data_IF_374114837471
#
_entry.id   IF_374114837471
#
_cell.length_a   1.000
_cell.length_b   1.000
_cell.length_c   1.000
_cell.angle_alpha   90.00
_cell.angle_beta   90.00
_cell.angle_gamma   90.00
#
_symmetry.space_group_name_H-M   'P 1'
#
loop_
_entity.id
_entity.type
_entity.pdbx_description
1 polymer ?
#
# COMPACT_ATOMS: atom_id res chain seq x y z
N UNK A 1 -5.36 18.89 23.10
CA UNK A 1 -6.56 17.78 24.05
C UNK A 1 -7.01 16.59 23.14
N UNK A 2 -6.41 15.45 23.66
CA UNK A 2 -6.87 14.38 23.00
C UNK A 2 -8.18 14.04 22.66
N UNK A 3 -8.21 14.07 21.27
CA UNK A 3 -9.37 13.84 21.31
C UNK A 3 -10.34 12.42 21.96
N UNK A 4 -11.39 12.79 21.93
CA UNK A 4 -12.32 11.94 23.05
C UNK A 4 -12.36 10.65 22.01
N UNK A 5 -12.50 9.34 22.63
CA UNK A 5 -13.24 7.91 21.87
C UNK A 5 -13.70 7.34 20.70
N UNK A 6 -15.38 8.59 20.97
CA UNK A 6 -16.39 8.77 20.75
C UNK A 6 -16.10 9.18 18.96
N UNK A 7 -14.98 10.52 19.26
CA UNK A 7 -14.57 11.14 17.85
C UNK A 7 -13.52 10.06 17.01
N UNK A 8 -12.85 9.70 17.82
CA UNK A 8 -12.30 8.55 17.23
C UNK A 8 -12.65 7.69 16.34
N UNK A 9 -13.57 7.03 16.94
CA UNK A 9 -14.39 5.82 16.38
C UNK A 9 -15.57 6.24 15.43
N UNK A 10 -15.57 7.44 15.72
CA UNK A 10 -16.50 8.37 14.48
C UNK A 10 -15.57 8.28 12.95
N UNK A 11 -14.22 8.57 13.31
CA UNK A 11 -13.46 8.57 12.20
C UNK A 11 -13.17 7.09 11.60
N UNK A 12 -13.37 6.29 12.45
CA UNK A 12 -12.88 5.15 11.37
C UNK A 12 -14.38 4.50 10.73
N UNK A 13 -15.44 4.95 10.77
CA UNK A 13 -16.85 4.49 10.49
C UNK A 13 -16.75 4.93 8.87
N UNK A 14 -16.22 5.97 7.66
CA UNK A 14 -16.43 5.77 6.89
C UNK A 14 -15.22 4.96 6.24
N UNK A 15 -14.01 5.05 6.34
CA UNK A 15 -12.85 3.82 6.32
C UNK A 15 -13.81 2.43 6.00
N UNK A 16 -14.24 1.96 7.40
CA UNK A 16 -15.18 0.49 7.66
C UNK A 16 -16.19 0.21 6.35
N UNK A 17 -16.86 1.22 5.88
CA UNK A 17 -18.02 1.35 4.92
C UNK A 17 -17.66 1.42 3.88
N UNK A 18 -16.16 2.13 3.77
CA UNK A 18 -15.62 1.98 2.57
C UNK A 18 -15.11 0.32 2.51
N UNK A 19 -14.76 -0.24 2.94
CA UNK A 19 -14.06 -1.70 3.18
C UNK A 19 -15.25 -2.60 3.11
N UNK A 20 -16.36 -2.55 3.48
CA UNK A 20 -17.71 -3.20 3.48
C UNK A 20 -17.69 -2.99 1.57
N UNK A 21 -18.02 -1.98 1.23
CA UNK A 21 -18.34 -1.48 0.05
C UNK A 21 -17.42 -2.43 -0.62
N UNK A 22 -16.39 -2.44 -0.59
CA UNK A 22 -15.07 -3.16 -1.40
C UNK A 22 -15.05 -4.44 -1.48
N UNK A 23 -15.23 -5.08 -0.26
CA UNK A 23 -16.00 -6.53 -0.14
C UNK A 23 -16.64 -6.88 -0.59
N UNK A 24 -17.60 -5.94 -0.74
CA UNK A 24 -18.87 -7.14 -1.89
C UNK A 24 -18.51 -6.67 -3.42
N UNK A 25 -18.32 -5.83 -3.54
CA UNK A 25 -17.73 -5.51 -5.19
C UNK A 25 -16.66 -6.63 -5.55
N UNK A 26 -15.51 -6.82 -4.81
CA UNK A 26 -14.94 -7.85 -5.16
C UNK A 26 -15.31 -9.39 -4.77
N UNK A 27 -16.23 -9.78 -3.77
CA UNK A 27 -16.69 -11.22 -3.32
C UNK A 27 -17.76 -11.55 -3.97
N UNK A 28 -18.62 -10.65 -5.38
CA UNK A 28 -19.71 -10.95 -5.62
C UNK A 28 -19.66 -11.78 -6.82
N UNK A 29 -18.35 -11.83 -7.40
CA UNK A 29 -18.44 -13.20 -8.68
C UNK A 29 -17.20 -13.66 -8.33
N UNK A 30 -16.47 -14.07 -7.23
CA UNK A 30 -15.25 -14.34 -7.16
C UNK A 30 -15.64 -16.08 -7.12
N UNK A 31 -16.57 -16.61 -6.73
CA UNK A 31 -16.26 -17.97 -7.35
C UNK A 31 -16.40 -18.47 -8.43
N UNK A 32 -17.26 -18.19 -9.44
CA UNK A 32 -16.87 -18.20 -10.91
C UNK A 32 -15.75 -18.07 -11.37
N UNK A 33 -14.63 -16.61 -11.13
CA UNK A 33 -13.69 -16.66 -11.26
C UNK A 33 -12.71 -17.54 -10.46
N UNK A 34 -12.51 -17.87 -9.44
CA UNK A 34 -11.58 -18.83 -9.01
C UNK A 34 -11.93 -20.36 -9.77
N UNK A 35 -12.86 -20.64 -10.01
CA UNK A 35 -13.52 -21.85 -10.79
C UNK A 35 -12.35 -21.68 -12.10
N UNK A 36 -12.43 -20.75 -12.47
CA UNK A 36 -11.76 -20.22 -14.16
C UNK A 36 -10.21 -20.47 -13.82
N UNK A 37 -9.73 -19.80 -12.71
CA UNK A 37 -8.33 -19.87 -12.86
C UNK A 37 -7.66 -21.20 -12.05
N UNK A 38 -8.79 -21.90 -11.17
CA UNK A 38 -8.24 -23.25 -11.02
C UNK A 38 -8.17 -23.87 -11.60
N UNK A 39 -8.92 -24.03 -12.72
CA UNK A 39 -9.13 -25.16 -14.15
C UNK A 39 -7.94 -24.64 -15.05
N UNK A 40 -7.08 -23.58 -14.75
CA UNK A 40 -5.17 -23.38 -15.56
C UNK A 40 -4.49 -24.12 -14.61
N UNK A 41 -4.95 -24.70 -13.20
CA UNK A 41 -3.77 -25.64 -12.57
C UNK A 41 -3.92 -27.33 -12.89
N UNK A 42 -3.04 -27.37 -13.72
CA UNK A 42 -2.99 -29.37 -13.52
C UNK A 42 -2.80 -30.07 -12.38
N UNK A 43 -3.77 -30.96 -11.80
CA UNK A 43 -4.02 -31.84 -10.87
C UNK A 43 -2.04 -32.39 -10.63
N UNK A 44 -1.24 -32.36 -11.37
CA UNK A 44 -0.11 -32.78 -11.49
C UNK A 44 1.02 -31.66 -12.19
N UNK A 45 1.12 -30.48 -11.39
CA UNK A 45 1.56 -29.08 -11.72
C UNK A 45 2.93 -29.21 -12.71
N UNK A 46 3.38 -28.87 -13.82
CA UNK A 46 4.49 -28.24 -14.58
C UNK A 46 5.12 -27.42 -13.79
N UNK A 47 5.31 -26.52 -12.58
CA UNK A 47 5.81 -25.81 -12.38
C UNK A 47 7.28 -25.56 -11.88
N UNK A 48 7.82 -24.94 -12.05
CA UNK A 48 9.58 -24.48 -11.75
C UNK A 48 9.43 -24.88 -10.10
N UNK A 49 8.35 -24.76 -9.40
CA UNK A 49 8.11 -24.03 -7.93
C UNK A 49 7.33 -25.51 -7.54
N UNK A 50 7.51 -26.12 -6.47
CA UNK A 50 6.53 -27.29 -5.98
C UNK A 50 7.10 -27.25 -4.14
N UNK A 51 5.96 -27.14 -3.48
CA UNK A 51 6.21 -27.66 -2.17
C UNK A 51 5.60 -29.24 -1.98
N UNK A 52 5.29 -29.97 -3.20
CA UNK A 52 4.22 -30.88 -2.66
C UNK A 52 3.71 -31.30 -1.66
N UNK A 53 2.88 -30.37 -1.47
CA UNK A 53 1.40 -30.23 -0.55
C UNK A 53 0.52 -29.58 -1.86
N UNK A 54 -0.22 -30.88 -2.11
CA UNK A 54 -1.55 -30.90 -3.03
C UNK A 54 -2.42 -29.20 -2.54
N UNK A 55 -2.72 -29.47 -1.53
CA UNK A 55 -3.57 -28.27 -1.53
C UNK A 55 -2.60 -26.63 -1.25
N UNK A 56 -1.86 -26.77 -1.05
CA UNK A 56 -0.69 -25.66 -1.17
C UNK A 56 -0.48 -24.85 -2.67
N UNK A 57 -0.08 -26.16 -3.54
CA UNK A 57 0.45 -26.17 -4.90
C UNK A 57 -0.83 -25.64 -5.46
N UNK A 58 -1.98 -26.30 -4.99
CA UNK A 58 -3.31 -25.65 -6.13
C UNK A 58 -3.33 -24.23 -5.75
N UNK A 59 -3.26 -23.49 -4.12
CA UNK A 59 -3.12 -22.45 -3.85
C UNK A 59 -2.63 -21.81 -4.23
N UNK A 60 -1.28 -21.82 -4.13
CA UNK A 60 -0.66 -20.44 -4.79
C UNK A 60 -0.22 -20.80 -6.14
N UNK A 61 -0.61 -22.14 -6.99
CA UNK A 61 -1.41 -21.82 -8.31
C UNK A 61 -2.11 -20.89 -8.93
N UNK A 62 -3.23 -21.16 -8.02
CA UNK A 62 -4.28 -20.22 -8.85
C UNK A 62 -3.77 -18.73 -8.31
N UNK A 63 -3.68 -18.43 -7.39
CA UNK A 63 -2.46 -17.05 -6.70
C UNK A 63 -1.71 -16.31 -8.66
N UNK A 64 -0.87 -17.26 -8.67
CA UNK A 64 0.23 -16.90 -10.00
C UNK A 64 -0.66 -16.86 -10.80
N UNK A 65 -1.46 -17.64 -11.06
CA UNK A 65 -2.37 -17.59 -12.66
C UNK A 65 -3.19 -16.06 -11.79
N UNK A 66 -3.99 -16.00 -11.06
CA UNK A 66 -4.39 -14.45 -10.82
C UNK A 66 -3.57 -13.81 -10.99
N UNK A 67 -2.47 -13.06 -10.58
CA UNK A 67 -1.33 -12.08 -10.88
C UNK A 67 -0.71 -12.00 -12.26
N UNK A 68 -0.52 -12.96 -12.89
CA UNK A 68 -0.14 -13.33 -14.38
C UNK A 68 -1.14 -12.70 -15.12
N UNK A 69 -2.45 -13.23 -15.20
CA UNK A 69 -3.97 -12.81 -15.92
C UNK A 69 -3.74 -10.84 -15.60
N UNK A 70 -3.71 -10.59 -14.38
CA UNK A 70 -3.36 -9.06 -14.28
C UNK A 70 -2.55 -8.13 -14.37
N UNK A 71 -1.78 -9.15 -15.80
CA UNK A 71 -0.41 -8.63 -16.32
C UNK A 71 -0.43 -8.95 -17.58
N UNK A 72 -1.68 -9.63 -18.44
CA UNK A 72 -1.50 -9.85 -19.57
C UNK A 72 -1.79 -9.29 -20.55
N UNK A 73 -2.73 -8.14 -20.33
CA UNK A 73 -3.06 -7.00 -21.33
C UNK A 73 -2.39 -5.90 -21.10
N UNK A 74 -2.56 -4.56 -21.58
CA UNK A 74 -1.76 -3.36 -21.54
C UNK A 74 -2.42 -2.50 -20.76
N UNK A 75 -3.88 -2.47 -20.58
CA UNK A 75 -4.94 -1.98 -19.57
C UNK A 75 -4.52 -3.27 -18.18
N UNK A 76 -4.66 -4.51 -17.93
CA UNK A 76 -4.01 -4.86 -17.23
C UNK A 76 -2.37 -4.45 -16.16
N UNK A 77 -1.74 -4.46 -17.18
CA UNK A 77 -0.16 -3.73 -16.65
C UNK A 77 -0.56 -2.42 -16.19
N UNK A 78 -1.32 -1.62 -16.87
CA UNK A 78 -1.81 0.16 -16.23
C UNK A 78 -2.47 -0.18 -14.89
N UNK A 79 -3.32 -0.87 -14.51
CA UNK A 79 -3.93 -0.84 -13.12
C UNK A 79 -2.92 -1.59 -12.38
N UNK A 80 -2.12 -2.59 -12.64
CA UNK A 80 -1.11 -3.44 -11.83
C UNK A 80 -0.13 -2.90 -11.34
N UNK A 81 0.89 -2.03 -12.37
CA UNK A 81 1.78 -0.36 -11.54
C UNK A 81 1.46 0.07 -10.61
N UNK A 82 0.03 0.23 -11.02
CA UNK A 82 -0.02 1.96 -10.23
C UNK A 82 -0.78 1.57 -8.67
N UNK A 83 -1.15 0.10 -8.86
CA UNK A 83 -1.67 -0.45 -7.94
C UNK A 83 -0.18 -0.46 -6.87
N UNK A 84 0.63 -1.86 -7.43
CA UNK A 84 1.86 -1.84 -7.44
C UNK A 84 2.57 -0.60 -6.50
N UNK A 85 2.68 0.48 -7.03
CA UNK A 85 3.17 1.06 -6.83
C UNK A 85 2.59 2.17 -5.83
N UNK A 86 1.52 1.77 -5.61
CA UNK A 86 0.86 2.46 -4.26
C UNK A 86 0.61 2.06 -3.34
N UNK A 87 0.74 0.66 -3.34
CA UNK A 87 1.06 -0.43 -2.11
C UNK A 87 2.07 -0.21 -1.26
N UNK A 88 3.52 -0.13 -2.30
CA UNK A 88 4.72 0.05 -1.85
C UNK A 88 4.32 1.41 -0.76
N UNK A 89 4.25 2.60 -1.59
CA UNK A 89 3.85 3.67 -0.54
C UNK A 89 3.56 3.73 0.72
N UNK A 90 1.89 3.12 0.29
CA UNK A 90 1.15 2.56 1.61
C UNK A 90 2.17 1.83 2.71
N UNK A 91 2.83 0.49 2.07
CA UNK A 91 3.45 -0.12 3.48
C UNK A 91 4.75 0.98 3.94
N UNK A 92 5.19 1.93 3.28
CA UNK A 92 6.17 2.50 3.82
C UNK A 92 5.68 3.55 5.24
N UNK A 93 4.69 4.03 4.53
CA UNK A 93 3.55 4.68 5.39
C UNK A 93 2.77 3.68 6.40
N UNK A 94 2.63 2.72 6.34
CA UNK A 94 3.08 1.93 7.61
C UNK A 94 3.63 1.42 8.84
N UNK A 95 4.81 1.23 7.47
CA UNK A 95 6.06 1.19 8.41
C UNK A 95 6.66 1.94 9.82
N UNK A 96 6.45 2.55 8.81
CA UNK A 96 7.15 4.18 9.72
C UNK A 96 5.91 4.79 10.73
N UNK A 97 4.81 4.31 10.84
CA UNK A 97 3.75 4.67 11.32
C UNK A 97 3.78 3.78 12.33
N UNK A 98 3.80 2.42 12.20
CA UNK A 98 3.89 1.34 12.95
C UNK A 98 5.30 1.10 13.71
N UNK A 99 6.10 1.82 13.10
CA UNK A 99 7.56 1.75 14.16
C UNK A 99 7.96 3.49 14.84
N UNK A 100 7.19 4.09 15.39
CA UNK A 100 6.82 5.42 16.23
C UNK A 100 6.88 4.78 17.45
N UNK A 101 7.56 5.67 18.34
CA UNK A 101 7.44 5.36 19.77
C UNK A 101 6.11 5.30 20.14
N UNK A 102 5.55 4.33 21.28
CA UNK A 102 4.07 4.19 21.30
C UNK A 102 2.92 4.26 20.01
N UNK A 103 3.13 3.80 19.15
CA UNK A 103 2.53 2.93 17.69
C UNK A 103 1.36 2.04 18.05
N UNK A 104 1.51 1.41 19.56
CA UNK A 104 0.35 0.60 19.63
C UNK A 104 1.07 -0.37 19.15
N UNK A 105 0.28 -1.83 19.40
CA UNK A 105 0.88 -3.50 19.47
C UNK A 105 0.12 -3.87 17.44
N UNK A 106 -0.97 -3.77 17.55
CA UNK A 106 -1.47 -3.65 16.64
C UNK A 106 -1.66 -3.12 15.62
N UNK A 107 -0.61 -1.32 15.43
CA UNK A 107 -0.10 -0.61 14.18
C UNK A 107 1.12 -1.28 14.08
N UNK A 108 1.94 -1.47 15.05
CA UNK A 108 3.39 -2.13 14.65
C UNK A 108 3.47 -3.56 14.38
N UNK A 109 2.65 -4.18 14.39
CA UNK A 109 1.87 -5.64 13.68
C UNK A 109 2.17 -5.48 12.10
N UNK A 110 3.16 -4.85 11.18
CA UNK A 110 2.83 -4.95 9.89
C UNK A 110 3.10 -6.12 9.30
N UNK A 111 3.29 -7.15 9.62
CA UNK A 111 3.98 -8.00 8.92
C UNK A 111 2.10 -8.90 9.11
N UNK A 112 1.56 -8.87 10.06
CA UNK A 112 0.43 -8.95 10.21
C UNK A 112 -0.30 -8.67 9.48
N UNK A 113 -0.61 -6.84 9.15
CA UNK A 113 -1.35 -6.30 7.99
C UNK A 113 -0.97 -7.26 6.85
N UNK A 114 0.57 -7.45 6.19
CA UNK A 114 1.33 -7.96 4.94
C UNK A 114 0.52 -8.81 5.04
N UNK A 115 0.20 -9.66 5.63
CA UNK A 115 -0.49 -11.38 5.35
C UNK A 115 -1.86 -10.60 4.96
N UNK A 116 -2.41 -10.05 5.45
CA UNK A 116 -4.07 -9.77 5.82
C UNK A 116 -4.13 -8.82 4.23
N UNK A 117 -3.23 -7.76 3.64
CA UNK A 117 -3.34 -7.59 2.17
C UNK A 117 -3.46 -8.74 1.22
N UNK A 118 -2.15 -9.41 1.57
CA UNK A 118 -2.65 -10.89 0.80
C UNK A 118 -3.89 -11.77 0.52
N UNK A 119 -4.67 -11.95 1.47
CA UNK A 119 -5.47 -12.99 1.85
C UNK A 119 -6.72 -11.82 1.32
N UNK A 120 -7.34 -11.02 1.92
CA UNK A 120 -8.23 -10.30 1.77
C UNK A 120 -8.21 -9.06 0.76
N UNK A 121 -7.05 -8.68 0.08
CA UNK A 121 -6.91 -7.48 -0.84
C UNK A 121 -6.76 -6.44 0.30
N UNK A 122 -5.85 -5.39 -0.32
CA UNK A 122 -5.63 -4.03 -0.36
C UNK A 122 -6.75 -3.04 -0.11
N UNK A 123 -7.58 -3.13 -0.77
CA UNK A 123 -9.19 -2.69 -0.32
C UNK A 123 -9.92 -2.98 0.36
N UNK A 124 -9.81 -3.94 0.97
CA UNK A 124 -10.74 -4.42 2.43
C UNK A 124 -9.86 -4.09 3.85
N UNK A 125 -8.22 -4.62 3.57
CA UNK A 125 -7.62 -4.80 4.95
C UNK A 125 -7.38 -3.90 5.61
N UNK A 126 -6.79 -2.82 4.98
CA UNK A 126 -6.54 -1.42 4.91
C UNK A 126 -7.28 -0.98 5.55
N UNK A 127 -8.57 0.20 5.19
CA UNK A 127 -9.50 0.35 5.81
C UNK A 127 -10.00 -0.30 6.64
N UNK A 128 -10.29 -1.64 6.73
CA UNK A 128 -11.03 -2.66 7.48
C UNK A 128 -10.29 -2.59 8.90
N UNK A 129 -8.88 -2.73 8.74
CA UNK A 129 -7.75 -2.83 9.89
C UNK A 129 -6.69 -1.97 10.73
N UNK A 130 -6.52 -1.31 9.78
CA UNK A 130 -5.04 -0.53 9.72
C UNK A 130 -5.76 0.78 10.16
N UNK A 131 -6.25 1.22 9.40
CA UNK A 131 -6.99 2.47 9.17
C UNK A 131 -7.59 2.96 10.90
N UNK A 132 -8.93 2.14 11.42
CA UNK A 132 -9.43 2.60 12.31
C UNK A 132 -8.31 2.33 13.62
N UNK A 133 -7.43 0.91 13.89
CA UNK A 133 -6.47 1.16 14.51
C UNK A 133 -5.39 2.43 14.52
N UNK A 134 -5.29 2.93 13.54
CA UNK A 134 -4.41 4.29 13.64
C UNK A 134 -5.33 5.58 13.84
N UNK A 135 -6.47 5.70 14.20
CA UNK A 135 -7.53 6.29 14.34
C UNK A 135 -7.60 6.55 15.63
N UNK A 136 -7.90 4.94 16.35
CA UNK A 136 -8.05 4.63 18.07
C UNK A 136 -6.69 5.18 18.70
N UNK A 137 -5.48 4.64 17.72
CA UNK A 137 -4.34 5.03 18.92
C UNK A 137 -3.91 6.56 18.66
N UNK A 138 -4.30 7.02 18.24
CA UNK A 138 -4.23 8.88 17.68
C UNK A 138 -2.63 8.67 16.65
N UNK A 139 -3.08 8.41 15.82
CA UNK A 139 -2.02 8.22 14.79
C UNK A 139 -2.05 9.76 14.05
N UNK A 140 -2.73 10.42 14.04
CA UNK A 140 -2.24 11.17 13.18
C UNK A 140 -2.12 12.71 13.92
N UNK A 141 -2.16 12.60 15.29
CA UNK A 141 -1.75 13.72 15.95
C UNK A 141 -0.67 14.61 16.02
N UNK A 142 -0.35 15.52 15.72
CA UNK A 142 1.01 16.27 16.05
C UNK A 142 0.73 17.51 16.31
N UNK A 143 0.05 17.89 17.28
CA UNK A 143 0.32 18.81 18.69
C UNK A 143 1.63 18.91 19.18
N UNK A 144 2.26 20.08 19.71
CA UNK A 144 3.57 20.03 20.23
C UNK A 144 3.35 18.87 21.43
N UNK A 145 2.46 18.68 22.44
CA UNK A 145 3.09 18.17 24.00
C UNK A 145 2.95 16.57 23.47
N UNK A 146 2.63 16.46 22.25
CA UNK A 146 2.52 14.61 21.45
C UNK A 146 3.33 14.26 20.44
N UNK A 147 3.98 15.39 20.06
CA UNK A 147 5.04 15.06 19.02
C UNK A 147 6.66 14.40 19.43
N UNK A 148 6.88 14.06 20.84
CA UNK A 148 7.53 13.38 20.82
C UNK A 148 7.44 11.67 20.89
N UNK A 149 6.28 11.48 21.46
CA UNK A 149 5.76 10.03 20.59
C UNK A 149 6.35 9.62 19.48
N UNK A 150 6.09 10.74 17.91
CA UNK A 150 6.47 10.52 17.15
C UNK A 150 7.95 10.24 16.59
N UNK A 151 9.07 10.30 17.44
CA UNK A 151 10.32 9.44 16.92
C UNK A 151 10.25 8.07 16.74
N UNK A 152 11.42 8.25 15.42
CA UNK A 152 11.87 6.84 14.51
C UNK A 152 13.07 6.93 14.59
N UNK A 153 14.32 5.90 14.57
CA UNK A 153 15.61 6.18 14.60
C UNK A 153 15.70 5.51 13.43
N UNK A 154 17.39 6.38 12.96
CA UNK A 154 17.32 6.39 11.47
C UNK A 154 17.77 5.12 10.77
N UNK A 155 18.01 3.81 11.88
CA UNK A 155 18.57 2.46 11.69
C UNK A 155 17.15 2.03 10.92
N UNK A 156 16.31 2.19 12.01
CA UNK A 156 14.92 1.42 11.54
C UNK A 156 14.45 1.83 10.11
N UNK A 157 14.45 3.27 10.07
CA UNK A 157 14.24 4.34 8.69
C UNK A 157 15.08 3.76 7.39
N UNK A 158 16.36 3.14 7.23
CA UNK A 158 17.13 2.59 6.51
C UNK A 158 17.05 1.12 6.70
N UNK A 159 16.46 0.17 7.29
CA UNK A 159 16.14 -1.03 7.50
C UNK A 159 14.49 -1.05 6.69
N UNK A 160 13.64 -0.06 6.94
CA UNK A 160 12.70 -0.15 6.08
C UNK A 160 13.07 0.19 4.78
N UNK A 161 13.79 1.46 4.23
CA UNK A 161 14.22 1.65 3.30
C UNK A 161 14.43 0.59 2.27
N UNK A 162 15.73 -0.08 3.05
CA UNK A 162 16.08 -1.47 1.99
C UNK A 162 15.42 -2.76 1.79
N UNK A 163 14.48 -3.25 3.15
CA UNK A 163 13.79 -3.82 2.68
C UNK A 163 12.60 -3.46 1.90
N UNK A 164 12.73 -2.61 1.25
CA UNK A 164 11.72 -2.17 -0.10
C UNK A 164 12.41 -1.97 -1.06
N UNK A 165 13.71 -1.98 -1.06
CA UNK A 165 14.15 -1.92 -2.35
C UNK A 165 14.10 -3.64 -3.04
N UNK A 166 13.42 -4.14 -2.20
CA UNK A 166 13.72 -5.93 -2.45
C UNK A 166 11.98 -5.67 -2.86
N UNK A 167 11.02 -5.24 -2.77
CA UNK A 167 9.82 -5.11 -2.81
C UNK A 167 9.85 -4.33 -4.88
N UNK A 168 10.51 -3.43 -4.60
CA UNK A 168 10.36 -2.80 -6.13
C UNK A 168 11.50 -3.52 -7.10
N UNK A 169 12.38 -4.05 -6.41
CA UNK A 169 13.08 -5.22 -8.08
C UNK A 169 11.96 -5.72 -8.08
N UNK A 170 11.28 -6.50 -7.35
CA UNK A 170 10.18 -7.63 -7.42
C UNK A 170 8.92 -7.21 -8.63
N UNK A 171 8.43 -6.19 -8.17
CA UNK A 171 7.40 -5.31 -8.81
C UNK A 171 8.17 -5.20 -10.40
N UNK A 172 9.30 -4.21 -10.35
CA UNK A 172 10.01 -4.20 -11.27
C UNK A 172 10.50 -5.56 -12.53
N UNK A 173 10.36 -6.84 -12.02
CA UNK A 173 10.58 -8.10 -12.41
C UNK A 173 9.68 -8.77 -12.87
N UNK A 174 7.96 -8.20 -11.92
CA UNK A 174 6.63 -8.41 -12.70
C UNK A 174 6.59 -8.22 -14.38
N UNK A 175 6.68 -6.65 -14.41
CA UNK A 175 6.54 -5.80 -15.69
C UNK A 175 7.83 -6.13 -16.40
N UNK A 176 9.39 -6.56 -16.17
CA UNK A 176 9.86 -7.00 -17.29
C UNK A 176 9.75 -8.03 -18.41
N UNK A 177 10.07 -8.13 -19.57
CA UNK A 177 9.47 -9.57 -20.68
C UNK A 177 10.32 -10.77 -20.42
N UNK A 178 10.16 -11.54 -18.91
CA UNK A 178 10.64 -12.04 -18.47
C UNK A 178 9.90 -13.82 -19.10
N UNK A 179 10.94 -15.34 -19.58
CA UNK A 179 10.38 -16.23 -19.81
C UNK A 179 8.53 -16.58 -18.65
N UNK A 180 8.09 -17.10 -19.02
CA UNK A 180 6.69 -17.64 -18.55
C UNK A 180 6.96 -18.47 -16.54
N UNK A 181 8.21 -19.39 -16.74
CA UNK A 181 8.67 -19.63 -15.46
C UNK A 181 9.10 -18.63 -14.56
N UNK A 182 9.68 -17.83 -15.17
CA UNK A 182 10.37 -16.71 -14.58
C UNK A 182 9.42 -15.85 -13.94
N UNK A 183 8.28 -15.78 -14.62
CA UNK A 183 7.37 -14.41 -14.01
C UNK A 183 6.08 -15.33 -13.29
N UNK A 184 6.34 -16.33 -13.50
CA UNK A 184 5.51 -17.05 -12.58
C UNK A 184 5.76 -16.92 -10.84
N UNK A 185 7.77 -17.16 -10.86
CA UNK A 185 8.61 -17.14 -9.99
C UNK A 185 8.36 -15.51 -8.91
N UNK A 186 8.33 -15.07 -10.61
CA UNK A 186 8.12 -13.50 -9.85
C UNK A 186 6.66 -12.83 -9.19
N UNK A 187 6.22 -13.61 -9.40
CA UNK A 187 4.58 -13.69 -9.08
C UNK A 187 4.37 -13.99 -7.64
N UNK A 188 5.09 -15.31 -7.69
CA UNK A 188 5.28 -16.19 -6.33
C UNK A 188 5.60 -15.45 -5.50
N UNK A 189 7.23 -14.67 -5.68
CA UNK A 189 7.99 -13.87 -4.89
C UNK A 189 6.95 -12.66 -4.34
N UNK A 190 6.59 -12.19 -5.62
CA UNK A 190 5.68 -10.77 -4.84
C UNK A 190 4.09 -11.10 -3.76
N UNK A 191 3.76 -12.51 -3.64
CA UNK A 191 2.89 -12.55 -3.15
C UNK A 191 3.43 -12.52 -1.56
N UNK A 192 4.68 -12.91 -1.44
CA UNK A 192 5.49 -13.08 0.15
C UNK A 192 6.10 -12.20 0.21
N UNK A 193 6.16 -11.50 -0.42
CA UNK A 193 7.73 -10.25 -0.62
C UNK A 193 6.75 -9.12 0.65
N UNK A 194 5.67 -8.79 0.99
CA UNK A 194 4.96 -8.01 2.00
C UNK A 194 5.39 -8.15 3.32
N UNK A 195 5.16 -9.64 3.82
CA UNK A 195 4.85 -10.27 4.55
C UNK A 195 6.88 -10.56 5.00
N UNK A 196 7.56 -10.64 4.15
CA UNK A 196 9.46 -10.58 3.90
C UNK A 196 9.59 -9.43 4.81
N UNK A 197 9.30 -8.10 3.55
CA UNK A 197 10.09 -7.31 3.89
C UNK A 197 9.69 -6.57 5.72
N UNK A 198 8.28 -6.69 6.12
CA UNK A 198 8.03 -6.00 7.30
C UNK A 198 8.77 -6.74 8.38
N UNK A 199 8.97 -8.27 7.86
CA UNK A 199 9.70 -8.95 9.12
C UNK A 199 10.87 -9.07 8.62
N UNK A 200 11.97 -8.13 7.68
CA UNK A 200 13.16 -7.49 7.91
C UNK A 200 13.67 -6.41 8.61
N UNK A 201 12.98 -5.69 8.85
CA UNK A 201 12.96 -4.39 9.66
C UNK A 201 12.74 -4.57 11.24
N UNK A 202 11.94 -5.95 11.74
CA UNK A 202 11.35 -5.92 12.83
C UNK A 202 12.68 -5.93 14.05
N UNK A 203 13.89 -6.47 14.01
CA UNK A 203 14.82 -6.45 14.86
C UNK A 203 15.20 -5.01 14.90
N UNK A 204 15.11 -3.92 14.42
CA UNK A 204 15.88 -2.64 14.93
C UNK A 204 14.75 -1.42 15.21
N UNK A 205 15.00 -1.51 16.69
CA UNK A 205 14.09 -1.12 17.75
C UNK A 205 14.18 0.52 17.53
N UNK A 206 13.17 1.52 17.93
CA UNK A 206 13.79 2.79 17.81
C UNK A 206 13.71 3.00 19.56
N UNK A 207 15.08 3.46 19.67
CA UNK A 207 15.43 3.99 21.04
C UNK A 207 14.69 5.06 21.57
N UNK A 208 14.71 5.12 22.71
CA UNK A 208 14.06 6.83 23.23
C UNK A 208 14.94 8.07 23.43
N UNK A 209 16.15 7.29 22.86
CA UNK A 209 17.66 8.24 22.86
C UNK A 209 17.66 8.42 21.55
N UNK A 210 16.74 7.61 20.53
CA UNK A 210 17.42 8.35 19.15
C UNK A 210 17.24 9.61 18.47
N UNK A 211 18.40 9.68 18.11
CA UNK A 211 18.45 11.70 17.48
C UNK A 211 16.94 11.78 16.54
N UNK A 212 16.39 12.30 16.85
CA UNK A 212 14.77 12.57 16.50
C UNK A 212 14.94 13.40 14.84
N UNK A 213 15.49 13.79 14.69
CA UNK A 213 15.48 14.85 13.71
C UNK A 213 16.37 14.04 12.67
N UNK A 214 17.31 13.14 13.28
CA UNK A 214 17.39 12.46 11.89
C UNK A 214 16.84 11.40 11.62
N UNK A 215 16.38 10.75 12.23
CA UNK A 215 14.60 9.65 11.72
C UNK A 215 14.12 10.30 10.73
N UNK A 216 13.66 11.65 11.37
CA UNK A 216 12.61 12.36 10.73
C UNK A 216 13.19 12.80 9.03
N UNK A 217 14.47 12.96 9.33
CA UNK A 217 15.29 13.24 7.77
C UNK A 217 15.19 12.37 6.67
N UNK A 218 15.38 11.09 7.59
CA UNK A 218 15.27 9.43 7.15
C UNK A 218 14.12 9.54 6.42
N UNK A 219 12.85 9.26 6.62
CA UNK A 219 11.46 9.08 6.93
C UNK A 219 11.25 10.18 5.52
N UNK A 220 11.48 11.36 5.46
CA UNK A 220 11.41 12.77 4.29
C UNK A 220 12.49 11.98 3.05
N UNK A 221 13.65 10.93 3.37
CA UNK A 221 14.22 10.80 2.45
C UNK A 221 13.35 9.53 1.82
N UNK A 222 13.29 8.54 2.61
CA UNK A 222 12.26 7.61 2.38
C UNK A 222 10.91 7.61 0.77
N UNK A 223 10.19 8.75 1.48
CA UNK A 223 9.05 9.02 0.94
C UNK A 223 9.04 9.95 -0.13
N UNK A 224 10.36 10.75 -0.71
CA UNK A 224 10.74 10.80 -1.40
C UNK A 224 11.13 10.44 -2.34
N UNK A 225 11.97 9.09 -2.39
CA UNK A 225 12.28 8.21 -3.28
C UNK A 225 11.20 7.32 -3.72
N UNK A 226 9.95 6.87 -2.75
CA UNK A 226 8.84 6.17 -3.17
C UNK A 226 8.23 6.96 -4.16
N UNK A 227 8.09 8.45 -3.93
CA UNK A 227 7.30 9.70 -4.69
C UNK A 227 8.10 9.49 -6.25
N UNK A 228 9.43 9.77 -6.09
CA UNK A 228 9.96 9.70 -7.38
C UNK A 228 9.64 8.03 -7.91
N UNK A 229 9.54 7.05 -7.51
CA UNK A 229 8.95 6.04 -8.45
C UNK A 229 7.99 5.77 -8.62
N UNK A 230 6.96 6.28 -7.83
CA UNK A 230 5.64 6.33 -8.13
C UNK A 230 4.99 7.93 -9.51
N UNK A 231 5.89 8.75 -9.72
CA UNK A 231 6.13 9.41 -10.40
C UNK A 231 6.61 9.24 -12.01
N UNK A 232 7.76 8.09 -11.43
CA UNK A 232 8.02 7.22 -13.13
C UNK A 232 7.08 5.98 -13.40
N UNK A 233 6.45 5.41 -12.96
CA UNK A 233 5.38 4.76 -13.16
C UNK A 233 4.22 5.70 -13.85
N UNK A 234 4.08 6.48 -13.52
CA UNK A 234 2.89 7.68 -13.83
C UNK A 234 3.31 7.98 -15.10
N UNK A 235 4.35 8.50 -15.35
CA UNK A 235 4.99 8.97 -16.99
C UNK A 235 5.12 7.74 -17.52
N UNK A 236 5.17 6.15 -17.34
CA UNK A 236 5.13 5.09 -17.85
C UNK A 236 3.50 4.53 -18.08
N UNK A 237 2.76 5.01 -17.32
CA UNK A 237 1.37 5.03 -17.68
C UNK A 237 0.53 6.02 -18.65
N UNK A 238 1.03 6.92 -18.20
CA UNK A 238 1.01 8.18 -19.93
C UNK A 238 1.27 7.62 -20.81
N UNK A 239 2.58 7.10 -21.30
CA UNK A 239 2.90 6.76 -22.16
C UNK A 239 1.84 5.20 -22.80
N UNK A 240 1.58 4.32 -21.77
CA UNK A 240 -0.04 3.56 -22.53
C UNK A 240 -1.07 4.02 -22.71
N UNK A 241 -1.50 5.28 -22.29
CA UNK A 241 -2.33 6.29 -22.77
C UNK A 241 -2.26 6.84 -24.29
N UNK A 242 -1.21 7.67 -24.29
CA UNK A 242 -0.73 7.75 -25.36
C UNK A 242 -0.74 6.89 -26.85
N UNK A 243 -0.14 5.78 -26.47
CA UNK A 243 -0.29 4.67 -27.36
C UNK A 243 -1.17 3.97 -27.73
N UNK A 244 -1.97 4.25 -27.05
CA UNK A 244 -3.53 4.08 -26.71
C UNK A 244 -4.59 4.49 -26.27
N UNK A 245 -5.34 5.45 -26.94
CA UNK A 245 -6.16 6.25 -26.04
C UNK A 245 -7.36 5.78 -25.86
N UNK A 246 -7.97 4.35 -26.28
CA UNK A 246 -9.16 3.71 -25.70
C UNK A 246 -8.56 3.15 -24.38
N UNK A 247 -7.68 2.79 -24.11
CA UNK A 247 -7.13 2.22 -22.52
C UNK A 247 -8.15 2.74 -21.78
N UNK A 248 -7.95 4.17 -21.33
CA UNK A 248 -8.90 5.00 -20.29
C UNK A 248 -10.18 4.25 -20.20
N UNK A 249 -11.10 4.53 -22.03
CA UNK A 249 -12.56 3.73 -21.10
C UNK A 249 -12.54 2.29 -21.32
N UNK A 250 -11.66 1.42 -21.38
CA UNK A 250 -11.52 -0.18 -21.38
C UNK A 250 -11.42 -0.58 -20.20
N UNK A 251 -10.48 0.43 -19.38
CA UNK A 251 -10.59 0.47 -17.59
C UNK A 251 -11.55 1.11 -16.69
N UNK A 252 -12.18 2.08 -17.34
CA UNK A 252 -13.75 2.46 -16.73
C UNK A 252 -14.54 1.44 -17.22
N UNK A 253 -15.06 1.01 -18.41
CA UNK A 253 -16.08 0.34 -18.51
C UNK A 253 -15.74 -1.59 -17.53
N UNK A 254 -14.24 -1.72 -16.59
CA UNK A 254 -14.34 -2.54 -15.90
C UNK A 254 -15.77 -2.49 -14.85
N UNK A 255 -15.57 -1.14 -14.51
CA UNK A 255 -16.45 -0.77 -13.28
C UNK A 255 -17.98 -1.73 -13.22
N UNK A 256 -18.39 -1.16 -14.60
CA UNK A 256 -19.96 -1.50 -15.06
C UNK A 256 -20.32 -2.98 -15.38
N UNK A 257 -19.04 -3.25 -16.45
CA UNK A 257 -19.10 -4.71 -17.37
C UNK A 257 -17.83 -5.44 -17.24
N UNK A 258 -17.60 -6.24 -17.07
CA UNK A 258 -16.24 -7.46 -16.81
C UNK A 258 -16.79 -8.41 -17.47
N UNK A 259 -16.04 -9.26 -18.23
CA UNK A 259 -15.70 -11.23 -18.05
C UNK A 259 -15.35 -11.53 -17.20
N UNK A 260 -15.83 -13.11 -16.87
CA UNK A 260 -15.09 -13.45 -16.00
C UNK A 260 -13.28 -13.59 -16.09
N UNK A 261 -13.34 -13.63 -17.31
CA UNK A 261 -11.77 -13.69 -17.38
C UNK A 261 -10.88 -12.36 -17.03
N UNK A 262 -11.14 -10.91 -16.94
CA UNK A 262 -11.06 -10.00 -16.79
C UNK A 262 -11.05 -9.33 -15.14
N UNK A 263 -11.85 -10.67 -14.24
CA UNK A 263 -11.89 -10.70 -12.81
C UNK A 263 -10.50 -10.21 -12.04
N UNK A 264 -9.43 -10.34 -12.57
CA UNK A 264 -7.89 -10.56 -11.82
C UNK A 264 -7.49 -8.65 -12.48
N UNK A 265 -7.84 -8.04 -13.45
CA UNK A 265 -7.74 -6.72 -13.89
C UNK A 265 -8.44 -6.01 -12.63
N UNK A 266 -10.35 -6.58 -12.91
CA UNK A 266 -11.22 -5.57 -11.89
C UNK A 266 -10.93 -6.02 -10.58
N UNK A 267 -10.65 -6.85 -10.10
CA UNK A 267 -9.93 -6.34 -8.53
C UNK A 267 -9.20 -6.00 -8.42
N UNK A 268 -7.85 -5.93 -8.57
CA UNK A 268 -6.74 -4.78 -8.98
C UNK A 268 -7.20 -3.91 -9.13
N UNK A 269 -8.23 -3.29 -9.78
CA UNK A 269 -8.90 -1.94 -10.29
C UNK A 269 -9.27 -1.20 -9.17
N UNK A 270 -10.66 -1.97 -8.56
CA UNK A 270 -10.85 -2.07 -7.17
C UNK A 270 -9.94 -1.54 -5.76
N UNK A 271 -8.94 -2.66 -5.64
CA UNK A 271 -8.26 -2.31 -4.69
C UNK A 271 -7.34 -1.20 -4.67
N UNK A 272 -7.09 -0.32 -6.22
CA UNK A 272 -6.77 0.32 -6.59
C UNK A 272 -7.13 1.63 -5.96
N UNK A 273 -8.43 2.02 -6.28
CA UNK A 273 -9.64 3.06 -6.22
C UNK A 273 -10.10 3.08 -4.33
N UNK A 274 -9.85 2.14 -3.80
CA UNK A 274 -10.11 1.80 -2.75
C UNK A 274 -9.59 2.38 -1.68
N UNK A 275 -8.05 1.99 -1.75
CA UNK A 275 -6.88 2.39 -1.26
C UNK A 275 -6.99 3.52 -1.80
N UNK A 276 -6.93 4.64 -2.92
CA UNK A 276 -6.53 5.89 -3.00
C UNK A 276 -7.91 6.45 -2.33
N UNK A 277 -8.50 5.80 -2.01
CA UNK A 277 -10.09 6.51 -1.63
C UNK A 277 -9.59 6.81 -0.24
N UNK A 278 -9.37 5.73 0.49
CA UNK A 278 -8.72 5.59 1.90
C UNK A 278 -7.62 6.52 2.49
N UNK A 279 -6.63 6.65 1.26
CA UNK A 279 -5.40 8.03 1.77
C UNK A 279 -6.10 9.04 1.80
N UNK A 280 -6.98 9.76 0.56
CA UNK A 280 -7.87 10.52 0.34
C UNK A 280 -8.88 11.30 2.05
N UNK A 281 -9.53 9.87 2.27
CA UNK A 281 -10.07 10.13 3.48
C UNK A 281 -8.92 10.53 4.66
N UNK A 282 -8.05 9.26 5.20
CA UNK A 282 -7.06 9.68 5.95
C UNK A 282 -6.66 11.05 5.62
N UNK A 283 -6.22 12.11 4.32
CA UNK A 283 -6.08 12.87 4.44
C UNK A 283 -6.69 14.14 4.46
N UNK A 284 -7.71 14.36 4.56
CA UNK A 284 -9.28 15.17 4.91
C UNK A 284 -9.33 14.75 6.37
N UNK A 285 -9.33 13.58 7.02
CA UNK A 285 -9.42 13.67 8.54
C UNK A 285 -8.17 14.51 9.58
N UNK A 286 -7.05 14.49 8.41
CA UNK A 286 -6.02 14.81 9.92
C UNK A 286 -5.36 16.15 8.83
N UNK A 287 -5.94 16.68 7.60
CA UNK A 287 -5.21 18.52 7.28
C UNK A 287 -6.56 18.69 6.82
N UNK A 288 -7.79 17.92 6.59
CA UNK A 288 -8.81 19.17 6.28
C UNK A 288 -9.34 18.63 4.74
N UNK A 289 -10.16 19.04 4.43
CA UNK A 289 -10.74 19.10 3.00
C UNK A 289 -9.83 19.46 1.52
N UNK A 290 -9.22 20.61 2.31
CA UNK A 290 -8.75 21.38 1.01
C UNK A 290 -7.57 20.46 0.75
N UNK A 291 -6.39 19.91 1.87
CA UNK A 291 -5.22 19.21 1.50
C UNK A 291 -6.00 18.10 0.79
N UNK A 292 -6.75 17.73 0.87
CA UNK A 292 -7.51 16.10 0.57
C UNK A 292 -7.94 16.08 -0.93
N UNK A 293 -8.14 17.89 -1.36
CA UNK A 293 -9.05 17.86 -2.47
C UNK A 293 -7.43 17.99 -3.54
N UNK A 294 -6.46 18.48 -2.73
CA UNK A 294 -4.93 18.68 -3.42
C UNK A 294 -4.42 17.54 -3.83
N UNK A 295 -4.48 16.54 -3.12
CA UNK A 295 -4.14 15.29 -3.38
C UNK A 295 -4.72 14.53 -4.37
N UNK A 296 -6.67 14.87 -4.13
CA UNK A 296 -7.01 14.57 -5.50
C UNK A 296 -6.33 14.42 -6.50
N UNK A 297 -6.54 16.56 -6.97
CA UNK A 297 -5.81 16.94 -8.20
C UNK A 297 -4.72 16.60 -8.76
N UNK A 298 -3.39 16.27 -7.57
CA UNK A 298 -2.22 16.06 -7.98
C UNK A 298 -2.20 14.31 -8.50
N UNK A 299 -3.60 13.55 -8.09
CA UNK A 299 -2.97 12.15 -8.21
C UNK A 299 -3.27 12.36 -9.73
N UNK A 300 -4.35 13.01 -10.39
CA UNK A 300 -4.51 13.15 -12.12
C UNK A 300 -3.54 13.49 -12.30
N UNK A 301 -2.50 14.44 -12.29
CA UNK A 301 -1.44 15.31 -12.46
C UNK A 301 0.07 14.48 -12.34
N UNK A 302 0.40 13.49 -11.41
CA UNK A 302 1.11 13.05 -11.04
C UNK A 302 1.23 11.53 -10.46
N UNK A 303 0.07 11.15 -10.41
CA UNK A 303 -0.43 9.80 -10.35
C UNK A 303 -0.45 9.40 -8.56
N UNK A 304 -1.12 8.53 -8.13
CA UNK A 304 -1.67 8.29 -6.75
C UNK A 304 -0.56 8.08 -5.82
N UNK A 305 0.36 7.32 -6.00
CA UNK A 305 1.54 6.93 -5.38
C UNK A 305 2.66 7.77 -4.92
N UNK A 306 2.50 8.79 -6.14
CA UNK A 306 3.13 9.87 -5.94
C UNK A 306 2.74 11.38 -5.14
N UNK A 307 1.84 11.15 -4.68
CA UNK A 307 0.94 12.46 -3.92
C UNK A 307 0.95 11.52 -2.86
N UNK A 308 0.17 10.42 -2.84
CA UNK A 308 0.58 9.66 -1.15
C UNK A 308 1.88 10.21 -0.28
N UNK A 309 2.66 9.31 -1.39
CA UNK A 309 4.23 9.29 -0.93
C UNK A 309 4.78 11.28 -0.26
N UNK A 310 4.42 12.12 -1.32
CA UNK A 310 4.49 13.67 -1.60
C UNK A 310 3.51 14.26 -0.04
N UNK A 311 2.60 14.07 0.11
CA UNK A 311 1.55 13.71 1.49
C UNK A 311 2.23 13.60 2.46
N UNK A 312 3.16 12.20 2.72
CA UNK A 312 3.54 11.76 3.72
C UNK A 312 4.88 12.70 3.57
N UNK A 313 5.84 12.87 2.58
CA UNK A 313 6.57 14.27 3.11
C UNK A 313 6.26 15.17 3.66
N UNK A 314 5.22 15.75 3.81
CA UNK A 314 4.40 17.08 3.68
C UNK A 314 4.35 17.00 5.59
N UNK A 315 3.45 15.89 5.99
CA UNK A 315 3.14 15.42 7.40
C UNK A 315 4.14 15.28 8.06
N UNK A 316 5.45 14.71 7.54
CA UNK A 316 6.71 14.72 8.10
C UNK A 316 7.24 16.19 8.78
N UNK A 317 7.56 16.92 7.29
CA UNK A 317 8.06 18.06 7.65
C UNK A 317 6.93 18.96 9.07
N UNK A 318 5.56 18.59 9.15
CA UNK A 318 4.92 19.40 10.09
C UNK A 318 5.43 18.78 11.22
N UNK A 319 5.59 17.50 11.43
CA UNK A 319 5.65 17.14 12.40
C UNK A 319 7.80 17.33 13.30
N UNK A 320 8.41 17.72 11.89
CA UNK A 320 10.13 18.16 12.23
C UNK A 320 9.98 19.74 12.85
N UNK A 321 8.85 20.08 11.84
CA UNK A 321 8.54 21.68 12.39
C UNK A 321 8.47 21.67 13.93
N UNK A 322 7.21 20.92 14.67
CA UNK A 322 6.35 20.90 15.66
C UNK A 322 7.51 20.51 16.39
N UNK A 323 8.94 19.71 16.52
CA UNK A 323 9.34 19.66 17.34
C UNK A 323 10.56 20.39 17.28
N UNK A 324 10.84 21.24 16.43
CA UNK A 324 11.55 22.17 16.99
C UNK A 324 11.07 23.84 17.47
N UNK A 325 9.82 24.01 17.28
CA UNK A 325 9.39 25.16 18.13
C UNK A 325 9.49 24.71 19.77
N UNK A 326 9.28 23.31 20.06
CA UNK A 326 9.12 23.08 21.55
C UNK A 326 10.44 22.99 21.85
N UNK A 327 11.41 22.86 21.00
CA UNK A 327 13.04 22.96 21.76
C UNK A 327 13.81 24.13 22.15
N UNK A 328 13.08 24.85 21.08
CA UNK A 328 13.18 26.17 21.45
C UNK A 328 12.38 26.92 22.72
N UNK A 329 11.05 26.56 22.95
CA UNK A 329 10.41 27.52 24.53
C UNK A 329 11.05 26.49 25.61
N UNK A 330 12.10 25.38 25.51
CA UNK A 330 12.56 24.75 26.63
C UNK A 330 13.67 25.39 27.41
N UNK A 331 14.28 26.17 26.31
CA UNK A 331 15.90 26.69 26.41
C UNK A 331 15.48 28.34 26.81
N UNK A 332 14.13 28.98 27.25
CA UNK A 332 13.58 30.07 27.48
C UNK A 332 13.06 29.73 28.93
#
# INVERSE_FOLDING_TARGET
MASSLSVRVGKALPAVALAIGAAALLFRDVDEAFKLLEKGCPDSAAYSWRSNIPVVDKMLCTLVNFFFRAQSSDDAKWVTGYIATLVVSLLAFMAVEGSRIKSGLFLSATWFHGLLLQILGVSVSFPLFWLPAYFLYDGGNREVSQVWNKKISLARVAAIGFAFLFLWLNIIALFFPLKTDQKQLACLIFLVMPAIVTTLYLPFTTSPDAPQQKGHKGVIALHLLQAGLGLTWHLIAVLYVLRDPELISRVIKLFTSFKTEEYPVYFVLIDLVALFLSFVYLTAVEDGFLIALLVSVGAFIFGPAFVVSAFCVYREQCISNAVSVMRTKRKD
#
